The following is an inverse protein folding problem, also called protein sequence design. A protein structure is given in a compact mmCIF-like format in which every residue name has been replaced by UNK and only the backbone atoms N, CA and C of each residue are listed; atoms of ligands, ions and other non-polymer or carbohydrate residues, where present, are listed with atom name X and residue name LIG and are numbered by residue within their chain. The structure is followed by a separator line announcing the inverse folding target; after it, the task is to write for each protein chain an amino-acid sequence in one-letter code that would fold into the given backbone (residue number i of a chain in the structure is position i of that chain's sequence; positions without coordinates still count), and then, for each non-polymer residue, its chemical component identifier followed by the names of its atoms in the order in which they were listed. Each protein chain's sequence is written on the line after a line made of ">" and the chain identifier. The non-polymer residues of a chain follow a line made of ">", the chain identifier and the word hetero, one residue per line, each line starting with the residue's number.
data_IF_033575267217
#
_entry.id   IF_033575267217
#
_cell.length_a   1.000
_cell.length_b   1.000
_cell.length_c   1.000
_cell.angle_alpha   90.00
_cell.angle_beta   90.00
_cell.angle_gamma   90.00
#
_symmetry.space_group_name_H-M   'P 1'
#
loop_
_entity.id
_entity.type
_entity.pdbx_description
1 polymer ?
#
# COMPACT_ATOMS: atom_id res chain seq x y z
N UNK A 1 -8.50 8.06 -13.30
CA UNK A 1 -6.77 8.06 -13.04
C UNK A 1 -6.22 7.14 -14.48
N UNK A 2 -5.37 7.15 -14.25
CA UNK A 2 -4.07 6.62 -15.52
C UNK A 2 -4.16 4.96 -15.35
N UNK A 3 -5.65 4.57 -15.12
CA UNK A 3 -5.19 2.73 -15.00
C UNK A 3 -4.60 2.46 -16.37
N UNK A 4 -4.35 2.63 -17.40
CA UNK A 4 -3.11 1.89 -18.65
C UNK A 4 -1.86 2.08 -17.91
N UNK A 5 -1.65 3.09 -17.23
CA UNK A 5 -0.21 3.17 -16.59
C UNK A 5 0.33 2.05 -15.49
N UNK A 6 -0.44 1.58 -14.72
CA UNK A 6 -0.43 0.78 -13.62
C UNK A 6 -0.14 -0.53 -14.70
N UNK A 7 -1.16 -1.10 -15.33
CA UNK A 7 -0.66 -2.33 -16.22
C UNK A 7 0.77 -2.01 -17.35
N UNK A 8 1.21 -1.08 -17.62
CA UNK A 8 2.10 -1.30 -17.99
C UNK A 8 3.29 -1.31 -17.47
N UNK A 9 3.12 -0.46 -16.35
CA UNK A 9 4.42 -0.17 -15.34
C UNK A 9 4.78 -1.94 -14.61
N UNK A 10 3.44 -2.69 -14.54
CA UNK A 10 3.45 -4.17 -13.80
C UNK A 10 4.42 -5.00 -15.14
N UNK A 11 3.81 -4.94 -16.38
CA UNK A 11 4.86 -5.54 -17.50
C UNK A 11 6.11 -5.12 -17.53
N UNK A 12 6.44 -3.91 -17.29
CA UNK A 12 7.80 -3.55 -17.20
C UNK A 12 8.21 -4.15 -16.40
N UNK A 13 7.89 -4.39 -15.15
CA UNK A 13 8.60 -4.37 -13.80
C UNK A 13 8.78 -6.24 -14.36
N UNK A 14 7.59 -7.02 -14.40
CA UNK A 14 7.99 -8.59 -14.94
C UNK A 14 8.62 -8.94 -15.79
N UNK A 15 9.32 -7.33 -16.68
CA UNK A 15 10.95 -7.70 -17.47
C UNK A 15 11.94 -7.72 -17.13
N UNK A 16 12.13 -6.94 -15.86
CA UNK A 16 12.98 -6.37 -15.38
C UNK A 16 13.43 -5.26 -15.55
N UNK A 17 12.77 -4.58 -16.73
CA UNK A 17 12.52 -3.31 -17.13
C UNK A 17 11.93 -2.10 -16.71
N UNK A 18 12.00 -2.09 -15.10
CA UNK A 18 11.36 -1.26 -14.33
C UNK A 18 11.02 -1.47 -12.79
N UNK A 19 10.71 -1.29 -11.56
CA UNK A 19 10.10 -1.15 -10.47
C UNK A 19 8.83 -1.55 -10.38
N UNK A 20 8.37 -2.38 -9.40
CA UNK A 20 7.06 -2.58 -9.42
C UNK A 20 6.26 -1.48 -8.63
N UNK A 21 5.28 -0.75 -9.74
CA UNK A 21 4.22 0.19 -9.59
C UNK A 21 3.99 0.89 -8.32
N UNK A 22 3.35 -0.94 -7.52
CA UNK A 22 2.80 -0.69 -6.02
C UNK A 22 3.57 -2.06 -5.18
N UNK A 23 4.76 -1.95 -4.45
CA UNK A 23 5.28 -3.03 -3.76
C UNK A 23 4.13 -3.57 -3.22
N UNK A 24 3.82 -4.86 -2.58
CA UNK A 24 3.40 -5.43 -1.53
C UNK A 24 3.66 -4.72 -0.57
N UNK A 25 4.86 -4.18 -0.01
CA UNK A 25 5.28 -3.78 1.15
C UNK A 25 4.01 -2.12 1.39
N UNK A 26 3.93 -1.67 0.35
CA UNK A 26 3.59 -0.40 0.79
C UNK A 26 1.81 -0.88 0.85
N UNK A 27 1.06 -1.78 0.32
CA UNK A 27 0.63 -2.25 0.44
C UNK A 27 -0.02 -2.92 1.94
N UNK A 28 0.88 -3.97 2.41
CA UNK A 28 1.15 -3.90 3.73
C UNK A 28 1.02 -2.93 4.88
N UNK A 29 1.37 -1.58 4.76
CA UNK A 29 1.30 -0.54 5.71
C UNK A 29 0.30 0.13 5.76
N UNK A 30 -0.35 -0.20 4.35
CA UNK A 30 -1.88 0.49 4.38
C UNK A 30 -2.67 -0.65 5.28
N UNK A 31 -2.42 -1.85 5.19
CA UNK A 31 -3.24 -2.94 5.94
C UNK A 31 -3.06 -2.41 7.42
N UNK A 32 -1.67 -2.07 7.78
CA UNK A 32 -1.50 -1.71 9.20
C UNK A 32 -2.11 -0.66 9.64
N UNK A 33 -2.28 0.38 9.07
CA UNK A 33 -2.96 2.11 9.20
C UNK A 33 -4.56 1.64 9.61
N UNK A 34 -5.07 1.04 8.40
CA UNK A 34 -6.45 0.51 8.63
C UNK A 34 -6.88 -0.44 10.10
N UNK A 35 -6.07 -1.74 10.24
CA UNK A 35 -5.84 -1.92 11.80
C UNK A 35 -6.06 -1.16 12.87
N UNK A 36 -4.47 -0.48 12.61
CA UNK A 36 -4.25 1.01 13.71
C UNK A 36 -5.81 1.52 13.86
N UNK A 37 -6.57 2.17 12.86
CA UNK A 37 -7.40 3.06 12.81
C UNK A 37 -8.64 2.42 13.89
N UNK A 38 -8.80 1.28 13.62
CA UNK A 38 -9.90 0.47 13.94
C UNK A 38 -9.98 0.25 15.75
N UNK A 39 -8.36 -0.02 16.28
CA UNK A 39 -8.01 0.43 17.39
C UNK A 39 -8.20 1.66 17.85
N UNK A 40 -7.62 2.34 17.37
CA UNK A 40 -7.95 3.90 17.69
C UNK A 40 -9.51 4.24 17.59
N UNK A 41 -10.16 4.05 17.39
CA UNK A 41 -11.71 4.02 17.16
C UNK A 41 -12.13 3.83 18.34
N UNK A 42 -11.22 2.07 19.01
CA UNK A 42 -12.35 1.70 20.26
C UNK A 42 -11.49 2.29 21.56
N UNK A 43 -10.51 2.22 21.13
CA UNK A 43 -9.88 3.24 22.55
C UNK A 43 -10.28 4.82 22.71
N UNK A 44 -10.69 5.36 21.32
CA UNK A 44 -10.74 6.81 21.64
C UNK A 44 -9.70 7.90 22.23
N UNK A 45 -8.57 6.86 21.75
CA UNK A 45 -7.32 7.13 22.11
C UNK A 45 -6.26 7.17 20.28
N UNK A 46 -5.13 8.03 20.03
CA UNK A 46 -4.29 8.46 18.98
C UNK A 46 -3.29 6.73 19.47
N UNK A 47 -3.39 5.97 18.51
CA UNK A 47 -2.31 5.03 18.31
C UNK A 47 -1.27 5.62 17.55
N UNK A 48 0.14 5.09 17.82
CA UNK A 48 1.12 5.23 16.77
C UNK A 48 1.38 3.84 15.95
N UNK A 49 1.59 3.66 14.96
CA UNK A 49 2.35 2.95 14.32
C UNK A 49 3.85 2.45 14.48
N UNK A 50 4.39 1.83 14.89
CA UNK A 50 5.25 0.79 15.76
C UNK A 50 6.65 0.93 14.48
#
# INVERSE_FOLDING_TARGET
>A
GNYPAYYAAIRDALNGDGENPVPASQAIQVMELIELGIESAKHRATLCLA
#
